data_IF_684407726965
#
_entry.id   IF_684407726965
#
_cell.length_a   1.000
_cell.length_b   1.000
_cell.length_c   1.000
_cell.angle_alpha   90.00
_cell.angle_beta   90.00
_cell.angle_gamma   90.00
#
_symmetry.space_group_name_H-M   'P 1'
#
loop_
_entity.id
_entity.type
_entity.pdbx_description
1 polymer ?
#
# COMPACT_ATOMS: atom_id res chain seq x y z
N UNK A 1 -22.91 -5.41 9.99
CA UNK A 1 -21.17 -5.45 10.87
C UNK A 1 -20.57 -3.94 11.00
N UNK A 2 -20.42 -3.19 10.28
CA UNK A 2 -19.38 -2.29 9.86
C UNK A 2 -20.08 -1.23 11.30
N UNK A 3 -21.43 -1.07 11.28
CA UNK A 3 -22.17 -0.06 12.03
C UNK A 3 -21.98 -0.50 13.66
N UNK A 4 -22.14 -1.83 14.27
CA UNK A 4 -21.92 -2.57 15.07
C UNK A 4 -20.24 -2.63 15.81
N UNK A 5 -19.52 -2.31 15.22
CA UNK A 5 -18.05 -2.38 15.35
C UNK A 5 -17.58 -0.98 15.38
N UNK A 6 -17.57 -0.04 14.78
CA UNK A 6 -17.32 0.94 14.22
C UNK A 6 -17.49 2.29 14.55
N UNK A 7 -19.51 2.30 15.33
CA UNK A 7 -20.28 3.36 15.06
C UNK A 7 -20.88 3.69 13.84
N UNK A 8 -21.49 4.43 14.02
CA UNK A 8 -22.48 5.60 12.84
C UNK A 8 -21.62 6.44 11.70
N UNK A 9 -20.69 6.46 11.98
CA UNK A 9 -19.25 7.00 10.71
C UNK A 9 -17.67 6.61 10.81
N UNK A 10 -17.11 6.55 9.79
CA UNK A 10 -16.16 6.17 9.62
C UNK A 10 -14.89 7.17 9.22
N UNK A 11 -13.89 7.57 9.81
CA UNK A 11 -12.93 8.38 8.74
C UNK A 11 -12.15 7.96 7.67
N UNK A 12 -12.27 6.66 7.51
CA UNK A 12 -11.91 6.41 6.56
C UNK A 12 -12.23 4.63 6.12
N UNK A 13 -12.82 4.99 4.78
CA UNK A 13 -13.55 3.46 4.16
C UNK A 13 -12.48 3.35 2.80
N UNK A 14 -11.79 1.93 3.25
CA UNK A 14 -10.61 1.32 2.17
C UNK A 14 -11.92 0.23 1.35
N UNK A 15 -11.17 0.41 0.28
CA UNK A 15 -11.50 -0.66 -0.61
C UNK A 15 -11.59 -0.74 -2.41
N UNK A 16 -11.27 -1.55 -2.60
CA UNK A 16 -10.56 -1.78 -4.11
C UNK A 16 -12.18 -0.88 -5.05
N UNK A 17 -11.24 -0.36 -6.13
CA UNK A 17 -11.64 0.76 -7.14
C UNK A 17 -12.71 0.20 -7.78
N UNK A 18 -13.09 -1.33 -7.57
CA UNK A 18 -14.25 -1.64 -8.48
C UNK A 18 -15.30 -1.70 -7.73
N UNK A 19 -15.16 -1.36 -6.30
CA UNK A 19 -16.38 -1.61 -5.40
C UNK A 19 -17.08 -0.08 -5.31
N UNK A 20 -16.32 0.85 -5.90
CA UNK A 20 -17.30 1.60 -6.18
C UNK A 20 -19.09 1.98 -6.31
N UNK A 21 -19.05 1.36 -6.96
CA UNK A 21 -20.24 1.46 -7.32
C UNK A 21 -20.25 -0.27 -8.04
N UNK A 22 -22.08 -0.87 -7.66
CA UNK A 22 -22.56 -0.36 -6.43
C UNK A 22 -22.56 -0.46 -5.01
N UNK A 23 -21.52 -1.14 -4.73
CA UNK A 23 -21.44 -2.17 -3.41
C UNK A 23 -21.43 -1.20 -2.15
N UNK A 24 -19.82 0.04 -2.57
CA UNK A 24 -19.60 0.84 -1.42
C UNK A 24 -20.96 1.98 -1.50
N UNK A 25 -21.49 2.40 -2.57
CA UNK A 25 -22.86 3.68 -2.85
C UNK A 25 -23.78 2.88 -1.80
N UNK A 26 -23.94 1.60 -1.92
CA UNK A 26 -25.27 1.15 -1.47
C UNK A 26 -24.92 0.85 0.34
N UNK A 27 -23.51 0.76 0.60
CA UNK A 27 -23.28 0.38 1.73
C UNK A 27 -23.33 1.72 2.61
N UNK A 28 -22.96 2.83 1.93
CA UNK A 28 -23.27 4.51 2.04
C UNK A 28 -24.55 4.40 2.86
N UNK A 29 -25.56 4.75 1.97
CA UNK A 29 -26.65 4.69 1.96
C UNK A 29 -27.89 3.99 2.28
N UNK A 30 -27.25 2.54 3.25
CA UNK A 30 -27.60 1.96 3.79
C UNK A 30 -27.61 2.08 5.50
N UNK A 31 -25.99 2.60 5.43
CA UNK A 31 -25.58 3.42 7.01
C UNK A 31 -26.41 4.61 7.15
N UNK A 32 -26.24 5.71 6.20
CA UNK A 32 -26.79 6.72 6.32
C UNK A 32 -28.58 6.83 6.77
N UNK A 33 -29.16 5.88 5.12
CA UNK A 33 -30.40 5.99 6.07
C UNK A 33 -30.79 5.15 7.28
N UNK A 34 -30.13 4.16 7.77
CA UNK A 34 -30.32 3.48 9.07
C UNK A 34 -29.94 4.49 10.63
N UNK A 35 -28.73 5.49 10.77
CA UNK A 35 -28.02 5.65 11.78
C UNK A 35 -28.63 7.16 11.56
N UNK A 36 -29.28 8.22 10.62
CA UNK A 36 -29.41 9.39 10.32
C UNK A 36 -27.81 10.36 9.98
N UNK A 37 -27.08 9.50 10.34
CA UNK A 37 -25.37 10.25 10.19
C UNK A 37 -25.43 10.33 9.24
N UNK A 38 -24.90 11.50 8.81
CA UNK A 38 -24.02 11.80 7.02
C UNK A 38 -22.61 12.77 7.17
N UNK A 39 -21.63 12.44 6.71
CA UNK A 39 -21.08 11.32 6.05
C UNK A 39 -21.53 9.87 6.66
N UNK A 40 -21.74 8.77 6.18
CA UNK A 40 -20.71 7.61 6.48
C UNK A 40 -19.62 7.24 6.63
N UNK A 41 -19.25 7.72 5.53
CA UNK A 41 -17.30 7.94 5.64
C UNK A 41 -17.18 9.26 5.03
N UNK A 42 -15.90 9.61 6.18
CA UNK A 42 -15.36 11.00 5.62
C UNK A 42 -14.53 11.09 4.43
N UNK A 43 -13.67 9.58 4.48
CA UNK A 43 -12.66 10.17 3.28
C UNK A 43 -12.88 8.28 2.74
N UNK A 44 -12.68 8.10 1.49
CA UNK A 44 -13.21 6.60 0.55
C UNK A 44 -11.68 6.64 -0.36
N UNK A 45 -10.68 5.69 0.62
CA UNK A 45 -9.14 5.16 0.00
C UNK A 45 -9.71 4.12 -1.27
N UNK A 46 -9.96 3.94 -2.55
CA UNK A 46 -10.09 3.42 -3.52
C UNK A 46 -8.72 2.80 -3.75
N UNK A 47 -8.71 1.63 -3.43
CA UNK A 47 -6.99 1.02 -3.96
C UNK A 47 -7.45 0.28 -5.58
N UNK A 48 -6.22 0.26 -6.40
CA UNK A 48 -6.24 -0.11 -7.45
C UNK A 48 -6.11 -1.39 -7.44
N UNK A 49 -6.20 -1.95 -8.91
CA UNK A 49 -7.03 -3.82 -9.29
C UNK A 49 -5.50 -3.75 -9.20
N UNK A 50 -5.35 -5.32 -9.08
CA UNK A 50 -3.95 -6.29 -9.49
C UNK A 50 -4.91 -7.05 -10.22
N UNK A 51 -4.23 -7.21 -11.39
CA UNK A 51 -3.97 -7.80 -12.57
C UNK A 51 -3.05 -8.78 -13.48
N UNK A 52 -3.51 -10.00 -14.02
CA UNK A 52 -2.75 -10.53 -14.30
C UNK A 52 -2.91 -10.71 -15.68
N UNK A 53 -1.71 -10.43 -16.93
CA UNK A 53 -2.13 -10.49 -18.29
C UNK A 53 -3.42 -9.47 -18.73
N UNK A 54 -3.49 -8.63 -17.97
CA UNK A 54 -4.62 -7.57 -18.12
C UNK A 54 -5.89 -7.92 -17.63
N UNK A 55 -6.33 -9.07 -17.30
CA UNK A 55 -7.27 -9.58 -16.73
C UNK A 55 -7.46 -9.25 -14.76
N UNK A 56 -8.22 -9.17 -13.85
CA UNK A 56 -8.46 -8.80 -12.89
C UNK A 56 -8.18 -10.30 -12.11
N UNK A 57 -7.05 -10.18 -10.92
CA UNK A 57 -6.80 -11.28 -10.21
C UNK A 57 -8.26 -11.65 -9.33
N UNK A 58 -8.47 -12.90 -9.57
CA UNK A 58 -9.84 -12.90 -8.89
C UNK A 58 -9.92 -14.57 -8.68
N UNK A 59 -10.41 -14.89 -7.50
CA UNK A 59 -10.72 -15.99 -7.99
C UNK A 59 -11.66 -17.08 -8.53
N UNK A 60 -12.88 -15.96 -8.81
CA UNK A 60 -13.95 -16.46 -10.11
C UNK A 60 -13.18 -17.12 -11.29
N UNK A 61 -11.82 -16.35 -11.66
CA UNK A 61 -11.14 -16.59 -12.77
C UNK A 61 -10.30 -17.39 -12.57
N UNK A 62 -10.14 -17.94 -11.26
CA UNK A 62 -8.97 -19.04 -11.17
C UNK A 62 -7.79 -18.43 -11.39
N UNK A 63 -7.15 -17.36 -11.67
CA UNK A 63 -5.84 -16.63 -11.73
C UNK A 63 -5.37 -16.01 -10.15
N UNK A 64 -5.55 -16.80 -9.09
CA UNK A 64 -4.73 -16.07 -8.09
C UNK A 64 -3.61 -16.90 -8.08
N UNK A 65 -2.55 -15.59 -7.79
CA UNK A 65 -1.51 -15.60 -6.97
C UNK A 65 -1.58 -15.88 -5.34
N UNK A 66 -1.32 -16.67 -4.89
CA UNK A 66 -0.85 -16.51 -3.21
C UNK A 66 0.14 -16.40 -3.03
N UNK A 67 -0.04 -15.28 -2.05
CA UNK A 67 0.90 -14.79 -1.28
C UNK A 67 1.79 -15.53 -0.28
N UNK A 68 0.78 -16.58 0.56
CA UNK A 68 1.59 -18.13 1.02
C UNK A 68 2.62 -19.01 0.15
N UNK A 69 2.46 -19.11 -1.76
CA UNK A 69 3.44 -19.18 -1.99
C UNK A 69 4.30 -18.45 -2.49
N UNK A 70 4.49 -17.37 -2.85
CA UNK A 70 5.42 -16.64 -2.94
C UNK A 70 6.09 -16.60 -1.75
N UNK A 71 5.72 -16.51 -0.66
CA UNK A 71 6.42 -16.37 0.66
C UNK A 71 7.58 -17.85 0.61
N UNK A 72 7.28 -18.71 0.08
CA UNK A 72 8.28 -19.90 0.24
C UNK A 72 9.78 -19.89 -0.68
N UNK A 73 9.94 -18.76 -1.24
CA UNK A 73 11.06 -18.50 -2.35
C UNK A 73 11.35 -17.09 -1.93
N UNK A 74 10.34 -16.27 -1.73
CA UNK A 74 10.76 -14.43 -1.54
C UNK A 74 10.49 -14.16 -0.52
N UNK A 75 11.28 -13.21 -0.12
CA UNK A 75 11.32 -12.40 1.23
C UNK A 75 9.99 -11.38 1.17
N UNK A 76 9.51 -11.85 2.98
CA UNK A 76 8.13 -11.00 3.28
C UNK A 76 8.58 -9.71 2.80
N UNK A 77 9.60 -8.78 3.41
CA UNK A 77 10.15 -7.28 2.94
C UNK A 77 9.82 -7.07 1.38
N UNK A 78 10.43 -7.92 0.62
CA UNK A 78 10.54 -7.68 -0.88
C UNK A 78 8.77 -7.73 -1.69
N UNK A 79 8.28 -8.60 -1.10
CA UNK A 79 6.98 -8.96 -1.18
C UNK A 79 5.92 -7.71 -1.05
N UNK A 80 6.19 -7.35 0.28
CA UNK A 80 5.61 -5.48 0.89
C UNK A 80 5.88 -4.58 0.20
N UNK A 81 7.56 -4.26 -0.29
CA UNK A 81 7.53 -3.28 -0.89
C UNK A 81 7.32 -3.50 -2.41
N UNK A 82 7.27 -5.02 -2.82
CA UNK A 82 6.72 -4.32 -4.48
C UNK A 82 5.61 -3.73 -4.56
N UNK A 83 4.60 -4.19 -2.88
CA UNK A 83 3.09 -4.08 -3.27
C UNK A 83 3.14 -1.92 -3.10
N UNK A 84 4.12 -1.93 -1.92
CA UNK A 84 3.82 -0.04 -1.67
C UNK A 84 4.59 0.60 -2.06
N UNK A 85 5.39 0.64 -3.24
CA UNK A 85 6.49 1.07 -4.14
C UNK A 85 5.34 1.67 -5.42
N UNK A 86 4.10 1.37 -5.14
CA UNK A 86 3.55 1.80 -6.12
C UNK A 86 2.31 2.85 -5.59
N UNK A 87 2.02 3.72 -6.29
CA UNK A 87 1.02 4.43 -5.92
C UNK A 87 -0.85 3.97 -5.55
N UNK A 88 -1.29 3.82 -4.77
CA UNK A 88 -2.30 3.08 -3.94
C UNK A 88 -3.27 2.36 -4.58
N UNK A 89 -3.67 3.95 -5.14
CA UNK A 89 -4.96 3.90 -6.32
C UNK A 89 -4.98 3.08 -7.81
N UNK A 90 -3.64 3.16 -8.13
CA UNK A 90 -3.22 2.95 -9.61
C UNK A 90 -3.15 1.13 -9.87
N UNK A 91 -4.44 1.07 -10.95
CA UNK A 91 -4.34 -0.87 -11.36
C UNK A 91 -3.26 -0.71 -12.13
N UNK A 92 -2.76 -2.19 -11.34
CA UNK A 92 -1.46 -2.88 -11.80
C UNK A 92 -0.89 -4.02 -12.62
N UNK A 93 -0.75 -4.77 -13.15
CA UNK A 93 -0.43 -6.30 -14.05
C UNK A 93 1.09 -7.03 -12.52
N UNK A 94 0.74 -7.49 -11.89
CA UNK A 94 1.48 -8.71 -11.43
C UNK A 94 2.36 -9.39 -12.62
N UNK A 95 3.71 -9.25 -12.61
CA UNK A 95 4.78 -10.39 -13.04
C UNK A 95 5.93 -10.62 -12.09
N UNK A 96 6.11 -12.14 -12.38
CA UNK A 96 7.47 -12.71 -10.96
C UNK A 96 8.41 -11.60 -11.16
N UNK A 97 8.62 -10.56 -11.94
CA UNK A 97 9.80 -10.24 -12.49
C UNK A 97 9.74 -8.94 -11.84
N UNK A 98 8.87 -8.23 -11.08
CA UNK A 98 8.17 -7.27 -10.27
C UNK A 98 8.71 -7.58 -8.85
N UNK A 99 8.66 -8.29 -8.26
CA UNK A 99 8.88 -9.16 -6.88
C UNK A 99 10.63 -9.51 -7.24
N UNK A 100 11.21 -10.28 -7.98
CA UNK A 100 12.87 -10.20 -8.57
C UNK A 100 13.28 -8.43 -8.37
N UNK A 101 12.54 -7.74 -8.98
CA UNK A 101 13.14 -6.38 -8.95
C UNK A 101 13.18 -5.40 -7.58
N UNK A 102 11.69 -6.21 -6.76
CA UNK A 102 12.06 -5.44 -5.59
C UNK A 102 12.93 -6.43 -4.05
N UNK A 103 12.60 -7.81 -4.78
CA UNK A 103 13.92 -8.06 -4.02
C UNK A 103 15.78 -7.05 -4.23
N UNK A 104 15.90 -7.03 -5.07
CA UNK A 104 17.01 -5.91 -5.68
C UNK A 104 16.71 -4.29 -5.10
N UNK A 105 15.56 -4.04 -4.72
CA UNK A 105 15.38 -2.65 -4.40
C UNK A 105 15.69 -2.54 -2.82
N UNK A 106 15.13 -4.19 -2.34
CA UNK A 106 15.02 -4.02 -0.58
C UNK A 106 16.44 -4.37 -0.51
N UNK A 107 17.33 -5.20 -0.72
CA UNK A 107 18.78 -4.89 -0.73
C UNK A 107 19.53 -3.99 -0.68
N UNK A 108 19.52 -3.07 -2.00
CA UNK A 108 19.37 -1.70 -2.16
C UNK A 108 19.07 -0.69 -0.53
N UNK A 109 17.97 -1.02 -0.67
CA UNK A 109 17.39 -0.08 0.72
C UNK A 109 18.12 -0.40 2.05
N UNK A 110 18.40 -1.56 2.19
CA UNK A 110 19.25 -2.13 3.47
C UNK A 110 20.77 -1.81 3.30
N UNK A 111 21.47 -1.68 2.26
CA UNK A 111 22.60 -1.13 1.84
C UNK A 111 22.97 0.22 2.44
N UNK A 112 21.75 1.40 1.93
CA UNK A 112 21.60 2.57 2.33
C UNK A 112 21.58 2.77 3.76
N UNK A 113 20.58 2.30 4.44
CA UNK A 113 20.33 2.33 6.03
C UNK A 113 21.67 1.46 6.51
N UNK A 114 22.92 0.97 6.24
CA UNK A 114 24.05 1.07 6.37
C UNK A 114 25.21 1.68 6.45
N UNK A 115 24.78 2.80 5.65
CA UNK A 115 25.71 4.18 5.76
C UNK A 115 25.86 4.91 6.44
N UNK A 116 26.60 5.70 6.73
CA UNK A 116 26.39 6.52 7.88
C UNK A 116 26.32 8.07 7.61
N UNK A 117 24.95 8.01 7.23
CA UNK A 117 24.74 9.60 7.32
C UNK A 117 23.52 9.91 8.08
N UNK A 118 23.63 11.29 8.98
CA UNK A 118 22.67 11.60 9.86
C UNK A 118 21.75 12.71 9.41
N UNK A 119 21.68 12.94 7.71
CA UNK A 119 20.70 13.92 7.15
C UNK A 119 19.40 13.90 7.75
N UNK A 120 18.99 15.09 8.60
CA UNK A 120 17.84 14.99 9.42
C UNK A 120 16.77 15.81 8.04
N UNK A 121 17.03 16.16 7.15
CA UNK A 121 16.47 17.05 6.01
C UNK A 121 16.06 16.02 5.07
N UNK A 122 17.00 15.21 4.73
CA UNK A 122 16.13 13.38 3.94
C UNK A 122 15.30 12.99 4.74
N UNK A 123 15.77 12.36 6.16
CA UNK A 123 14.69 11.66 7.22
C UNK A 123 13.26 12.71 7.08
N UNK A 124 13.34 14.48 7.41
CA UNK A 124 11.86 15.23 6.99
C UNK A 124 11.29 14.73 5.47
N UNK A 125 11.70 14.79 4.49
CA UNK A 125 11.42 14.49 3.43
C UNK A 125 11.09 13.24 2.92
N UNK A 126 11.56 11.84 4.11
CA UNK A 126 10.92 10.56 3.88
C UNK A 126 9.78 10.53 4.27
N UNK A 127 9.28 11.36 5.49
CA UNK A 127 8.42 11.23 6.40
C UNK A 127 7.44 12.52 5.47
N UNK A 128 7.48 13.19 5.19
CA UNK A 128 7.16 14.59 4.68
C UNK A 128 6.40 13.55 2.93
N UNK A 129 6.98 12.60 2.44
CA UNK A 129 6.30 11.99 1.35
C UNK A 129 5.25 11.07 1.67
N UNK A 130 5.32 10.38 3.01
CA UNK A 130 4.82 9.16 3.20
C UNK A 130 3.53 9.75 3.59
N UNK A 131 3.49 11.08 4.39
CA UNK A 131 2.34 11.90 5.08
C UNK A 131 1.61 12.87 3.62
N UNK A 132 2.09 12.70 2.42
CA UNK A 132 1.52 13.03 1.09
C UNK A 132 1.16 12.40 -0.03
N UNK A 133 -0.10 11.84 0.58
CA UNK A 133 -0.64 10.68 -0.30
C UNK A 133 -0.54 9.39 -0.38
N UNK A 134 0.77 8.93 0.93
CA UNK A 134 1.42 7.74 1.26
C UNK A 134 2.07 7.71 -0.27
N UNK A 135 3.13 8.21 -0.36
CA UNK A 135 4.09 8.62 -1.81
C UNK A 135 5.81 7.44 -1.16
N UNK A 136 5.71 6.59 -1.41
CA UNK A 136 5.95 5.26 -1.10
C UNK A 136 7.43 5.61 -1.80
N UNK A 137 6.91 5.21 -3.60
CA UNK A 137 8.15 5.58 -4.50
C UNK A 137 8.84 6.70 -4.50
N UNK A 138 8.22 8.08 -4.33
CA UNK A 138 9.44 9.36 -3.85
C UNK A 138 10.27 9.19 -2.26
N UNK A 139 9.56 8.66 -1.39
CA UNK A 139 10.36 8.39 0.00
C UNK A 139 11.41 7.28 -0.55
N UNK A 140 10.76 6.34 -1.22
CA UNK A 140 11.80 4.83 -1.53
C UNK A 140 13.22 5.83 -2.32
N UNK A 141 12.88 7.08 -3.39
CA UNK A 141 14.10 7.79 -4.05
C UNK A 141 14.97 8.42 -3.15
N UNK A 142 14.33 9.10 -2.00
CA UNK A 142 15.54 9.80 -1.16
C UNK A 142 16.07 8.93 -0.42
N UNK A 143 15.54 7.86 0.06
CA UNK A 143 15.89 7.11 1.55
C UNK A 143 17.61 6.19 0.68
N UNK A 144 17.44 6.22 -1.10
CA UNK A 144 18.36 5.39 -1.65
C UNK A 144 19.32 6.24 -1.90
N UNK A 145 18.82 7.62 -1.97
CA UNK A 145 20.10 8.62 -2.16
C UNK A 145 20.72 8.74 -0.96
N UNK A 146 20.25 9.29 0.12
CA UNK A 146 20.93 10.12 1.18
C UNK A 146 21.43 8.86 2.09
N UNK A 147 20.25 7.36 1.82
CA UNK A 147 21.19 6.67 2.97
C UNK A 147 20.96 6.96 4.71
N UNK A 148 21.89 6.19 5.65
CA UNK A 148 21.25 6.30 6.78
C UNK A 148 20.30 6.53 7.50
N UNK A 149 20.13 7.52 8.20
CA UNK A 149 19.08 7.95 9.02
C UNK A 149 17.83 7.76 8.08
N UNK A 150 17.84 8.31 7.15
CA UNK A 150 16.53 8.42 5.86
C UNK A 150 15.89 6.86 5.63
N UNK A 151 16.83 5.78 5.29
CA UNK A 151 16.55 4.24 5.03
C UNK A 151 16.36 4.03 6.28
N UNK A 152 17.18 3.85 7.07
CA UNK A 152 16.38 3.42 8.10
C UNK A 152 14.85 3.17 9.24
N UNK A 153 14.61 5.09 8.97
CA UNK A 153 13.46 5.20 8.82
C UNK A 153 12.48 4.86 8.12
N UNK A 154 12.71 4.62 6.70
CA UNK A 154 11.57 3.96 6.08
C UNK A 154 11.70 2.57 5.70
N UNK A 155 12.32 2.09 6.21
CA UNK A 155 12.41 0.35 6.37
C UNK A 155 11.49 0.03 7.80
N UNK A 156 11.87 0.92 8.85
CA UNK A 156 11.08 0.75 10.12
C UNK A 156 9.89 1.31 9.72
N UNK A 157 9.28 2.29 9.14
CA UNK A 157 8.03 2.89 8.62
C UNK A 157 7.39 1.54 8.10
N UNK A 158 7.77 1.11 7.14
CA UNK A 158 7.41 0.21 6.28
C UNK A 158 7.41 -1.38 6.49
N UNK A 159 7.67 -1.38 7.48
CA UNK A 159 8.51 -3.24 8.45
C UNK A 159 8.80 -3.98 6.99
N UNK A 160 10.58 -3.61 6.87
CA UNK A 160 10.65 -4.11 5.53
C UNK A 160 11.82 -5.22 6.14
N UNK A 161 12.07 -5.34 7.32
CA UNK A 161 13.14 -6.27 7.47
C UNK A 161 12.79 -7.42 7.36
#
# INVERSE_FOLDING_TARGET
MVLSQYGSSLDIHAGGADLAFPHHAYEAAQAEAATGVTPFARAWMRVGTVRIGGEKMAKSTGNLVLVADLLQEHRPGALRLMILERHWSDAWDYTPDLLVAAEGRLDALHAAAGRRSDDETAEREVLRRLLDDVDVSGALGVALESGGRSARVLVQVLDLE
#
